data_IF_638973597021
#
_entry.id   IF_638973597021
#
_cell.length_a   1.000
_cell.length_b   1.000
_cell.length_c   1.000
_cell.angle_alpha   90.00
_cell.angle_beta   90.00
_cell.angle_gamma   90.00
#
_symmetry.space_group_name_H-M   'P 1'
#
loop_
_entity.id
_entity.type
_entity.pdbx_description
1 polymer ?
#
# COMPACT_ATOMS: atom_id res chain seq x y z
N UNK A 1 11.18 -7.02 4.22
CA UNK A 1 9.95 -7.42 5.13
C UNK A 1 9.69 -6.10 6.14
N UNK A 2 8.28 -6.21 6.21
CA UNK A 2 7.42 -5.23 6.89
C UNK A 2 6.46 -5.61 7.85
N UNK A 3 6.43 -5.73 8.90
CA UNK A 3 4.86 -5.26 9.93
C UNK A 3 5.18 -4.79 10.50
N UNK A 4 3.48 -4.40 10.70
CA UNK A 4 2.84 -2.95 11.41
C UNK A 4 1.61 -3.26 12.24
N UNK A 5 1.44 -1.83 13.16
CA UNK A 5 0.51 -2.04 14.03
C UNK A 5 -0.41 -0.79 13.81
N UNK A 6 -1.46 -0.96 13.54
CA UNK A 6 -2.24 0.46 13.56
C UNK A 6 -3.02 0.45 14.34
N UNK A 7 -2.95 1.73 15.10
CA UNK A 7 -3.65 2.33 16.39
C UNK A 7 -4.54 3.94 15.86
N UNK A 8 -5.59 3.83 16.81
CA UNK A 8 -5.80 5.16 16.35
C UNK A 8 -5.67 6.49 16.80
N UNK A 9 -4.55 6.19 18.25
CA UNK A 9 -4.07 6.71 19.32
C UNK A 9 -2.38 6.76 19.08
N UNK A 10 -1.58 7.95 19.00
CA UNK A 10 -0.61 8.26 19.00
C UNK A 10 0.05 7.74 20.82
N UNK A 11 -0.70 7.95 22.02
CA UNK A 11 -0.14 7.72 22.76
C UNK A 11 -0.66 6.02 22.88
N UNK A 12 -1.16 5.23 22.03
CA UNK A 12 -1.02 3.92 22.56
C UNK A 12 0.00 3.60 21.21
N UNK A 13 0.64 3.84 20.08
CA UNK A 13 1.80 3.93 19.32
C UNK A 13 2.98 4.05 19.98
N UNK A 14 3.21 4.96 20.84
CA UNK A 14 4.06 5.01 21.68
C UNK A 14 4.17 3.94 22.42
N UNK A 15 3.20 3.98 23.55
CA UNK A 15 3.23 2.53 24.20
C UNK A 15 3.70 1.05 24.23
N UNK A 16 3.59 0.69 22.76
CA UNK A 16 3.62 -0.04 22.01
C UNK A 16 4.93 -0.21 21.64
N UNK A 17 5.75 0.83 21.46
CA UNK A 17 7.10 0.81 21.47
C UNK A 17 8.11 0.69 22.22
N UNK A 18 7.38 1.28 23.50
CA UNK A 18 7.89 0.79 24.69
C UNK A 18 7.92 -0.38 24.87
N UNK A 19 6.83 -1.08 24.89
CA UNK A 19 7.12 -2.43 25.28
C UNK A 19 7.73 -3.49 24.30
N UNK A 20 7.73 -3.13 23.12
CA UNK A 20 8.65 -4.02 21.93
C UNK A 20 10.48 -3.66 22.43
N UNK A 21 10.09 -2.44 23.03
CA UNK A 21 12.06 -1.94 23.30
C UNK A 21 12.36 -2.35 24.95
N UNK A 22 11.29 -3.22 25.39
CA UNK A 22 11.62 -4.06 26.86
C UNK A 22 11.28 -5.52 26.43
N UNK A 23 11.48 -5.52 25.50
CA UNK A 23 11.33 -7.33 24.65
C UNK A 23 9.99 -7.97 24.35
N UNK A 24 8.95 -7.53 24.11
CA UNK A 24 7.78 -7.82 24.07
C UNK A 24 7.55 -8.01 22.31
N UNK A 25 6.99 -9.05 22.31
CA UNK A 25 6.89 -9.95 20.93
C UNK A 25 5.81 -8.58 20.07
N UNK A 26 6.16 -8.44 18.82
CA UNK A 26 5.95 -7.35 18.43
C UNK A 26 4.40 -7.75 17.36
N UNK A 27 4.73 -9.65 17.31
CA UNK A 27 3.17 -9.77 16.56
C UNK A 27 2.23 -10.30 17.50
N UNK A 28 2.30 -10.63 18.75
CA UNK A 28 1.33 -10.34 19.91
C UNK A 28 0.57 -9.36 20.00
N UNK A 29 1.57 -8.31 20.30
CA UNK A 29 0.94 -6.77 20.23
C UNK A 29 0.81 -6.45 19.18
N UNK A 30 0.84 -6.66 17.65
CA UNK A 30 0.00 -6.48 16.39
C UNK A 30 -1.72 -7.29 16.92
N UNK A 31 -1.34 -8.31 17.31
CA UNK A 31 -2.82 -9.13 17.22
C UNK A 31 -3.55 -8.69 18.22
N UNK A 32 -3.24 -8.10 19.28
CA UNK A 32 -3.78 -7.26 20.28
C UNK A 32 -4.56 -5.72 19.66
N UNK A 33 -3.76 -5.33 19.33
CA UNK A 33 -3.90 -3.75 19.20
C UNK A 33 -4.07 -3.33 18.28
N UNK A 34 -3.74 -4.12 16.79
CA UNK A 34 -4.06 -3.39 15.45
C UNK A 34 -5.39 -3.36 15.37
N UNK A 35 -5.53 -2.44 14.63
CA UNK A 35 -7.18 -1.89 14.13
C UNK A 35 -6.64 -2.55 12.47
N UNK A 36 -5.71 -2.51 11.84
CA UNK A 36 -6.07 -3.33 10.48
C UNK A 36 -6.60 -5.08 10.65
N UNK A 37 -7.45 -4.81 10.07
CA UNK A 37 -8.05 -6.21 10.30
C UNK A 37 -7.25 -7.49 9.07
N UNK A 38 -6.80 -6.82 8.38
CA UNK A 38 -6.29 -7.89 7.56
C UNK A 38 -4.85 -8.28 7.64
N UNK A 39 -3.95 -7.72 8.71
CA UNK A 39 -2.87 -7.70 9.03
C UNK A 39 -2.63 -7.95 10.16
N UNK A 40 -3.48 -7.02 11.41
CA UNK A 40 -3.11 -7.39 12.73
C UNK A 40 -3.07 -8.79 13.06
N UNK A 41 -4.63 -9.63 12.98
CA UNK A 41 -4.61 -11.24 13.34
C UNK A 41 -3.21 -12.27 12.58
N UNK A 42 -2.49 -11.95 11.52
CA UNK A 42 -1.30 -12.45 11.40
C UNK A 42 -0.08 -11.79 12.15
N UNK A 43 -0.15 -11.59 12.90
CA UNK A 43 0.85 -10.42 13.73
C UNK A 43 1.72 -9.42 13.12
N UNK A 44 0.60 -8.65 12.22
CA UNK A 44 1.24 -7.40 11.43
C UNK A 44 1.65 -7.18 9.83
N UNK A 45 2.57 -8.86 10.11
CA UNK A 45 3.28 -9.33 8.84
C UNK A 45 2.52 -8.93 7.32
N UNK A 46 3.26 -8.06 6.48
CA UNK A 46 2.80 -7.46 5.42
C UNK A 46 3.82 -8.08 4.39
N UNK A 47 4.70 -8.19 4.35
CA UNK A 47 5.83 -9.20 3.89
C UNK A 47 6.75 -8.02 3.18
N UNK A 48 7.26 -8.23 1.80
CA UNK A 48 7.83 -7.25 1.08
C UNK A 48 7.37 -6.56 0.34
N UNK A 49 7.43 -4.75 0.61
CA UNK A 49 7.19 -3.69 0.45
C UNK A 49 7.81 -3.08 -0.67
N UNK A 50 7.61 -2.46 -1.42
CA UNK A 50 8.41 -1.20 -2.62
C UNK A 50 8.07 -0.14 -1.80
N UNK A 51 8.92 1.21 -1.93
CA UNK A 51 9.01 2.21 -1.34
C UNK A 51 7.68 3.14 -1.37
N UNK A 52 6.76 2.71 -2.42
CA UNK A 52 5.66 3.67 -2.44
C UNK A 52 4.12 2.13 -2.57
N UNK A 53 4.58 1.12 -2.22
CA UNK A 53 3.37 0.71 -1.43
C UNK A 53 2.50 0.92 -0.52
N UNK A 54 2.81 1.20 0.53
CA UNK A 54 2.07 2.11 1.60
C UNK A 54 2.59 3.31 2.07
N UNK A 55 2.65 4.43 1.04
CA UNK A 55 2.87 5.57 1.61
C UNK A 55 3.41 5.87 2.39
N UNK A 56 3.38 7.03 3.63
CA UNK A 56 4.35 7.13 5.01
C UNK A 56 5.43 6.02 5.28
N UNK A 57 4.58 4.81 5.32
CA UNK A 57 5.11 3.71 6.38
C UNK A 57 5.97 3.23 5.52
N UNK A 58 5.73 2.88 3.89
CA UNK A 58 6.53 2.26 3.04
C UNK A 58 7.96 3.43 2.64
N UNK A 59 8.18 4.31 3.18
CA UNK A 59 9.32 5.57 2.90
C UNK A 59 9.89 5.23 4.52
N UNK A 60 9.23 5.25 5.66
CA UNK A 60 9.81 5.15 6.98
C UNK A 60 10.58 3.85 6.76
N UNK A 61 10.38 2.81 6.48
CA UNK A 61 10.44 1.61 6.35
C UNK A 61 11.75 1.51 5.34
N UNK A 62 11.96 2.19 4.22
CA UNK A 62 13.49 2.08 3.52
C UNK A 62 14.68 3.02 4.09
N UNK A 63 13.65 4.24 4.90
CA UNK A 63 14.54 5.07 5.59
C UNK A 63 15.47 4.31 7.23
N UNK A 64 15.01 3.81 7.30
CA UNK A 64 15.26 2.96 8.70
C UNK A 64 16.15 2.02 8.40
N UNK A 65 15.82 1.22 7.25
CA UNK A 65 17.07 -0.08 6.67
C UNK A 65 16.34 -1.35 7.58
N UNK A 66 16.51 -2.37 6.81
CA UNK A 66 16.41 -3.56 7.46
C UNK A 66 17.03 -4.22 8.94
N UNK A 67 16.90 -5.64 8.97
CA UNK A 67 17.31 -5.62 10.51
C UNK A 67 16.46 -5.27 11.58
N UNK A 68 15.20 -6.05 12.02
CA UNK A 68 14.13 -6.06 12.76
C UNK A 68 14.34 -4.25 13.21
N UNK A 69 14.57 -3.39 12.86
CA UNK A 69 14.46 -2.06 13.70
C UNK A 69 12.91 -1.57 13.85
N UNK A 70 12.63 -1.02 14.72
CA UNK A 70 11.08 -0.26 14.96
C UNK A 70 11.61 1.26 14.93
N UNK A 71 10.35 1.45 14.38
CA UNK A 71 10.18 3.02 14.16
C UNK A 71 8.14 3.38 13.91
N UNK A 72 8.31 4.54 14.38
CA UNK A 72 7.00 5.47 14.33
C UNK A 72 7.12 6.12 16.17
N UNK A 73 6.28 6.79 16.19
CA UNK A 73 4.71 6.82 15.89
C UNK A 73 4.83 6.99 13.88
N UNK A 74 3.94 7.03 12.69
CA UNK A 74 3.95 7.32 11.95
C UNK A 74 2.52 7.48 11.44
N UNK A 75 2.13 8.71 11.31
CA UNK A 75 0.74 9.17 10.66
C UNK A 75 0.60 8.63 9.30
N UNK A 76 -0.66 7.68 9.41
CA UNK A 76 -1.06 6.60 8.65
C UNK A 76 -2.75 6.77 8.90
N UNK A 77 -3.40 7.14 7.07
CA UNK A 77 -4.81 6.78 7.01
C UNK A 77 -5.07 7.55 8.15
N UNK A 78 -6.15 7.06 9.02
CA UNK A 78 -6.96 7.82 10.55
C UNK A 78 -5.98 8.24 11.24
N UNK A 79 -5.19 7.38 11.67
CA UNK A 79 -4.43 7.20 12.65
C UNK A 79 -2.91 6.89 12.62
N UNK A 80 -2.89 6.01 13.09
CA UNK A 80 -1.07 6.20 13.80
C UNK A 80 -0.58 4.99 13.23
N UNK A 81 0.30 4.10 12.70
CA UNK A 81 1.18 3.14 12.51
C UNK A 81 3.13 3.16 13.62
N UNK A 82 3.07 2.16 13.48
CA UNK A 82 4.38 1.43 14.29
C UNK A 82 4.72 0.25 13.89
N UNK A 83 6.07 0.04 13.12
CA UNK A 83 6.51 -0.17 12.59
C UNK A 83 7.78 -1.17 13.06
N UNK A 84 7.95 -2.44 12.21
CA UNK A 84 9.28 -3.48 12.84
C UNK A 84 9.28 -4.02 10.93
N UNK A 85 10.88 -3.37 10.96
CA UNK A 85 11.21 -3.87 9.48
C UNK A 85 12.09 -5.14 9.49
N UNK A 86 12.39 -6.17 8.68
CA UNK A 86 13.27 -7.55 8.63
C UNK A 86 14.21 -7.27 7.46
N UNK A 87 14.00 -8.42 6.53
CA UNK A 87 14.93 -8.52 5.52
C UNK A 87 15.06 -7.63 4.11
N UNK A 88 16.21 -6.92 3.72
CA UNK A 88 15.98 -6.48 2.29
C UNK A 88 16.06 -7.49 1.38
N UNK A 89 15.38 -7.46 0.28
CA UNK A 89 15.39 -8.14 -0.77
C UNK A 89 16.67 -6.98 -1.58
N UNK A 90 17.87 -7.73 -2.19
CA UNK A 90 18.94 -6.16 -2.80
C UNK A 90 18.30 -6.10 -4.16
N UNK A 91 18.23 -4.78 -4.65
CA UNK A 91 17.50 -4.42 -5.73
C UNK A 91 18.65 -4.89 -6.97
N UNK A 92 18.16 -5.55 -7.93
CA UNK A 92 18.70 -6.12 -8.89
C UNK A 92 18.00 -5.49 -10.20
N UNK A 93 19.18 -4.84 -11.39
CA UNK A 93 18.85 -4.80 -12.84
C UNK A 93 18.09 -5.85 -13.46
N UNK A 94 17.07 -6.48 -13.75
CA UNK A 94 16.38 -7.44 -14.78
C UNK A 94 17.19 -6.99 -15.98
N UNK A 95 17.53 -7.87 -16.41
CA UNK A 95 17.94 -7.74 -18.11
C UNK A 95 16.70 -7.90 -18.69
N UNK A 96 16.68 -6.86 -20.08
CA UNK A 96 15.85 -7.00 -21.18
C UNK A 96 14.48 -8.10 -20.96
N UNK A 97 15.65 -9.06 -21.89
CA UNK A 97 14.85 -10.47 -21.92
C UNK A 97 13.83 -11.02 -20.83
N UNK A 98 14.21 -10.81 -19.83
CA UNK A 98 13.34 -11.16 -18.01
C UNK A 98 12.21 -10.37 -18.36
N UNK A 99 12.04 -9.11 -18.66
CA UNK A 99 10.97 -8.13 -18.66
C UNK A 99 10.65 -7.72 -19.79
N UNK A 100 10.74 -8.30 -21.66
CA UNK A 100 10.07 -7.68 -22.10
C UNK A 100 8.56 -8.27 -22.46
N UNK A 101 8.14 -9.37 -21.77
CA UNK A 101 7.07 -9.39 -22.36
C UNK A 101 5.90 -8.95 -21.20
N UNK A 102 6.28 -8.52 -19.69
CA UNK A 102 6.08 -7.45 -18.72
C UNK A 102 5.81 -5.85 -19.01
N UNK A 103 6.82 -5.57 -20.03
CA UNK A 103 7.30 -4.59 -20.33
C UNK A 103 6.50 -3.97 -22.08
N UNK A 104 6.46 -5.28 -22.79
CA UNK A 104 4.94 -4.94 -24.00
C UNK A 104 3.71 -4.61 -23.54
N UNK A 105 3.46 -5.76 -22.16
CA UNK A 105 1.54 -5.99 -21.58
C UNK A 105 1.98 -4.65 -20.91
N UNK A 106 2.44 -3.45 -20.55
CA UNK A 106 2.73 -2.46 -19.76
C UNK A 106 1.90 -1.71 -21.21
N UNK A 107 2.82 -1.54 -21.86
CA UNK A 107 2.48 -0.61 -22.66
C UNK A 107 1.87 -1.00 -24.15
N UNK A 108 1.18 -2.08 -24.26
CA UNK A 108 0.33 -2.78 -24.89
C UNK A 108 -1.40 -2.09 -23.98
N UNK A 109 -1.29 -2.03 -22.64
CA UNK A 109 -2.20 -2.02 -21.79
C UNK A 109 -2.52 -0.15 -22.13
N UNK A 110 -1.33 0.89 -21.76
CA UNK A 110 -1.51 1.90 -21.79
C UNK A 110 -2.33 2.48 -23.12
N UNK A 111 -1.61 2.00 -24.57
CA UNK A 111 -2.35 2.22 -25.33
C UNK A 111 -3.42 1.65 -25.62
N UNK A 112 -4.16 0.86 -25.25
CA UNK A 112 -5.57 0.43 -25.05
C UNK A 112 -6.61 1.48 -24.46
N UNK A 113 -5.82 1.51 -23.46
CA UNK A 113 -6.98 2.75 -22.61
C UNK A 113 -7.04 4.09 -23.22
N UNK A 114 -5.45 4.72 -24.06
CA UNK A 114 -5.83 5.76 -25.03
C UNK A 114 -6.66 5.92 -26.24
N UNK A 115 -6.48 4.68 -26.63
CA UNK A 115 -7.14 4.23 -28.24
C UNK A 115 -8.89 3.73 -27.39
N UNK A 116 -9.31 3.83 -26.47
CA UNK A 116 -10.48 3.50 -26.20
C UNK A 116 -11.35 4.48 -25.69
N UNK A 117 -10.52 5.52 -24.84
CA UNK A 117 -10.43 6.64 -24.87
C UNK A 117 -11.00 7.55 -26.17
N UNK A 118 -10.37 7.81 -26.57
CA UNK A 118 -10.12 8.50 -28.00
C UNK A 118 -11.82 7.70 -29.04
N UNK A 119 -11.61 6.71 -29.27
CA UNK A 119 -12.85 5.76 -29.48
C UNK A 119 -14.21 6.22 -28.84
N UNK A 120 -13.86 6.24 -27.94
CA UNK A 120 -15.53 6.51 -26.86
C UNK A 120 -15.94 8.50 -27.46
N UNK A 121 -14.72 9.40 -27.04
CA UNK A 121 -14.94 10.68 -27.13
C UNK A 121 -15.36 10.33 -29.05
N UNK A 122 -14.71 9.92 -29.83
CA UNK A 122 -15.22 10.33 -31.15
C UNK A 122 -16.80 9.42 -31.76
N UNK A 123 -17.36 8.46 -30.67
CA UNK A 123 -18.64 7.64 -31.07
C UNK A 123 -19.59 8.80 -30.71
N UNK A 124 -19.43 9.22 -29.14
CA UNK A 124 -19.97 10.33 -28.94
C UNK A 124 -20.39 11.68 -29.37
N UNK A 125 -19.41 12.30 -30.15
CA UNK A 125 -19.30 13.30 -31.32
C UNK A 125 -20.47 12.83 -32.20
N UNK A 126 -20.00 11.75 -32.93
CA UNK A 126 -20.52 10.94 -33.91
C UNK A 126 -21.94 10.98 -33.89
N UNK A 127 -22.65 10.27 -32.39
CA UNK A 127 -23.90 10.01 -32.19
C UNK A 127 -24.07 10.63 -30.67
N UNK A 128 -24.66 11.68 -30.66
CA UNK A 128 -25.27 12.79 -29.63
C UNK A 128 -26.32 12.52 -28.94
N UNK A 129 -25.70 11.84 -27.87
CA UNK A 129 -26.80 11.05 -27.18
C UNK A 129 -27.68 12.32 -25.75
N UNK A 130 -28.91 11.91 -26.18
CA UNK A 130 -29.56 13.14 -25.17
C UNK A 130 -30.12 13.08 -24.05
N UNK A 131 -29.62 12.49 -22.86
CA UNK A 131 -29.77 12.06 -21.68
C UNK A 131 -30.82 12.67 -21.02
N UNK A 132 -32.45 12.06 -20.71
CA UNK A 132 -33.83 12.13 -19.78
C UNK A 132 -33.19 11.98 -18.54
N UNK A 133 -32.99 13.29 -17.76
CA UNK A 133 -32.40 13.45 -16.64
C UNK A 133 -33.41 12.84 -15.69
N UNK A 134 -34.86 12.81 -15.98
CA UNK A 134 -35.86 13.06 -14.66
C UNK A 134 -35.83 11.00 -14.67
N UNK A 135 -36.07 10.38 -15.48
CA UNK A 135 -36.04 8.94 -15.80
C UNK A 135 -34.64 8.67 -15.48
N UNK A 136 -33.44 9.05 -15.27
CA UNK A 136 -32.48 8.59 -14.72
C UNK A 136 -32.05 9.39 -12.82
N UNK A 137 -32.79 9.85 -12.78
CA UNK A 137 -32.30 10.62 -11.14
C UNK A 137 -33.21 9.29 -10.10
N UNK A 138 -34.01 8.45 -10.70
CA UNK A 138 -34.62 7.50 -9.88
C UNK A 138 -34.07 5.60 -9.74
N UNK A 139 -32.74 5.80 -9.95
CA UNK A 139 -31.83 4.24 -9.70
C UNK A 139 -30.60 4.89 -8.45
#
# INVERSE_FOLDING_TARGET
ELWQIDVKSEKLAKQIIAQVKQGSDFSALAKKYSTDKKFGPVGGYIGYVKMNTRAAVSRKAHEVGPNVKIAGPIEYRLGWSVIRTGKKIQERTLPYNEVEQRAANLVKYEKSLSEKTLWQFGLKEKYPVVFDEEKLSGI
#
